data_IF_630990057788
#
_entry.id   IF_630990057788
#
_cell.length_a   1.000
_cell.length_b   1.000
_cell.length_c   1.000
_cell.angle_alpha   90.00
_cell.angle_beta   90.00
_cell.angle_gamma   90.00
#
_symmetry.space_group_name_H-M   'P 1'
#
loop_
_entity.id
_entity.type
_entity.pdbx_description
1 polymer ?
#
# COMPACT_ATOMS: atom_id res chain seq x y z
N UNK A 1 -1.49 -19.03 8.40
CA UNK A 1 -1.45 -17.20 8.03
C UNK A 1 -0.87 -17.06 7.01
N UNK A 2 -0.93 -16.00 5.87
CA UNK A 2 -0.56 -15.69 5.03
C UNK A 2 0.50 -15.09 4.80
N UNK A 3 1.56 -15.93 3.69
CA UNK A 3 2.86 -14.62 3.50
C UNK A 3 2.69 -13.04 4.08
N UNK A 4 1.89 -12.42 4.23
CA UNK A 4 1.81 -11.00 4.38
C UNK A 4 1.57 -10.72 5.46
N UNK A 5 0.84 -11.72 6.42
CA UNK A 5 0.69 -11.57 8.13
C UNK A 5 2.35 -11.93 8.95
N UNK A 6 2.90 -12.64 8.36
CA UNK A 6 4.53 -12.75 8.53
C UNK A 6 5.37 -12.06 8.35
N UNK A 7 4.76 -10.99 7.74
CA UNK A 7 5.79 -9.81 7.19
C UNK A 7 5.69 -8.76 8.06
N UNK A 8 4.56 -8.89 9.63
CA UNK A 8 3.47 -7.50 10.14
C UNK A 8 2.13 -6.60 9.38
N UNK A 9 1.98 -7.52 8.07
CA UNK A 9 0.53 -6.83 7.83
C UNK A 9 -0.05 -7.34 8.37
N UNK A 10 -1.61 -6.42 9.27
CA UNK A 10 -2.95 -6.96 9.62
C UNK A 10 -4.02 -6.52 8.78
N UNK A 11 -4.21 -7.29 8.58
CA UNK A 11 -5.84 -7.37 7.63
C UNK A 11 -5.41 -6.89 6.41
N UNK A 12 -4.31 -7.68 5.33
CA UNK A 12 -3.84 -6.94 4.35
C UNK A 12 -4.78 -6.28 2.99
N UNK A 13 -6.00 -6.84 2.81
CA UNK A 13 -6.90 -6.43 1.60
C UNK A 13 -8.01 -5.85 2.19
N UNK A 14 -7.75 -5.27 3.07
CA UNK A 14 -8.87 -3.88 3.84
C UNK A 14 -8.12 -2.53 3.57
N UNK A 15 -8.48 -2.05 3.17
CA UNK A 15 -8.11 -0.66 2.69
C UNK A 15 -7.61 0.13 4.29
N UNK A 16 -6.95 0.89 4.45
CA UNK A 16 -6.68 1.19 5.67
C UNK A 16 -7.46 2.58 5.79
N UNK A 17 -7.82 3.37 4.78
CA UNK A 17 -8.37 4.78 4.60
C UNK A 17 -9.80 4.90 4.06
N UNK A 18 -10.27 5.30 4.01
CA UNK A 18 -11.89 5.40 3.78
C UNK A 18 -12.88 4.89 4.91
N UNK A 19 -14.15 5.28 4.11
CA UNK A 19 -15.34 5.11 5.34
C UNK A 19 -16.45 4.18 4.26
N UNK A 20 -16.96 3.35 5.16
CA UNK A 20 -17.96 2.20 4.27
C UNK A 20 -17.26 0.83 4.28
N UNK A 21 -16.67 0.03 5.04
CA UNK A 21 -15.98 -1.37 5.16
C UNK A 21 -14.90 -1.54 4.37
N UNK A 22 -14.77 -2.75 4.45
CA UNK A 22 -14.15 -3.37 3.55
C UNK A 22 -12.77 -2.17 2.19
N UNK A 23 -13.23 -2.05 1.53
CA UNK A 23 -13.29 -1.04 0.28
C UNK A 23 -13.08 0.20 0.59
N UNK A 24 -13.60 0.93 1.58
CA UNK A 24 -13.64 2.40 1.85
C UNK A 24 -13.55 3.53 1.07
N UNK A 25 -14.88 3.52 0.23
CA UNK A 25 -15.43 4.45 -1.03
C UNK A 25 -15.14 6.02 -0.62
N UNK A 26 -14.83 6.02 0.79
CA UNK A 26 -14.70 7.70 0.98
C UNK A 26 -13.29 8.65 0.51
N UNK A 27 -12.74 9.31 -0.22
CA UNK A 27 -11.38 10.00 -0.31
C UNK A 27 -10.58 9.90 0.87
N UNK A 28 -9.54 9.85 0.88
CA UNK A 28 -8.65 10.20 1.92
C UNK A 28 -8.08 11.69 1.90
N UNK A 29 -8.04 12.11 3.28
CA UNK A 29 -7.60 13.76 3.12
C UNK A 29 -9.02 14.99 2.89
N UNK A 30 -10.35 14.43 2.65
CA UNK A 30 -11.14 15.01 2.10
C UNK A 30 -12.32 15.01 3.45
N UNK A 31 -13.47 15.34 2.82
CA UNK A 31 -14.65 15.65 3.94
C UNK A 31 -15.72 14.32 2.94
N UNK A 32 -16.22 13.47 3.33
CA UNK A 32 -17.25 12.65 3.41
C UNK A 32 -18.71 13.33 3.66
N UNK A 33 -19.47 13.17 2.81
CA UNK A 33 -21.12 13.07 3.77
C UNK A 33 -21.83 11.76 4.16
N UNK A 34 -22.03 12.04 5.43
CA UNK A 34 -22.64 10.58 6.18
C UNK A 34 -23.70 11.21 7.04
N UNK A 35 -24.95 10.84 6.73
CA UNK A 35 -26.40 10.90 7.46
C UNK A 35 -26.72 12.43 7.44
N UNK A 36 -26.60 13.52 6.52
CA UNK A 36 -26.60 14.50 6.93
C UNK A 36 -25.40 15.55 7.50
N UNK A 37 -24.28 15.16 7.54
CA UNK A 37 -23.11 15.54 8.36
C UNK A 37 -22.26 15.03 7.50
N UNK A 38 -20.85 16.28 7.76
CA UNK A 38 -19.68 16.04 7.20
C UNK A 38 -18.58 15.22 7.95
N UNK A 39 -17.74 14.53 7.55
CA UNK A 39 -16.68 13.54 8.50
C UNK A 39 -15.70 14.08 7.65
N UNK A 40 -14.66 13.64 8.77
CA UNK A 40 -13.10 14.04 8.20
C UNK A 40 -12.84 12.65 7.79
N UNK A 41 -11.88 12.57 6.91
CA UNK A 41 -11.40 11.10 6.20
C UNK A 41 -10.13 11.01 6.74
N UNK A 42 -9.57 10.77 7.90
CA UNK A 42 -8.52 10.96 8.13
C UNK A 42 -7.68 9.94 7.86
N UNK A 43 -6.15 9.73 7.59
CA UNK A 43 -4.94 8.75 7.42
C UNK A 43 -5.20 7.35 8.57
N UNK A 44 -4.73 6.52 8.61
CA UNK A 44 -4.56 5.41 9.20
C UNK A 44 -3.26 4.76 9.60
N UNK A 45 -2.89 4.04 10.80
CA UNK A 45 -1.59 3.65 10.64
C UNK A 45 -1.17 2.56 9.87
N UNK A 46 0.33 2.41 9.60
CA UNK A 46 1.17 1.83 8.62
C UNK A 46 0.44 0.20 8.60
N UNK A 47 0.12 -0.30 9.04
CA UNK A 47 0.10 -1.88 9.33
C UNK A 47 -0.67 -2.65 7.97
N UNK A 48 -1.22 -1.78 7.07
CA UNK A 48 -2.11 -2.39 5.88
C UNK A 48 -1.51 -2.37 4.55
N UNK A 49 -2.15 -3.16 2.92
CA UNK A 49 -1.22 -3.43 2.55
C UNK A 49 -1.94 -1.95 1.57
N UNK A 50 -3.30 -1.91 1.56
CA UNK A 50 -4.21 -0.83 0.89
C UNK A 50 -4.16 0.08 1.74
N UNK A 51 -3.79 1.41 1.06
CA UNK A 51 -4.05 3.07 1.38
C UNK A 51 -5.17 2.91 1.64
N UNK A 52 -5.93 3.10 -0.09
CA UNK A 52 -7.23 3.48 -0.39
C UNK A 52 -7.26 2.22 -1.62
N UNK A 53 -8.92 2.11 -2.06
CA UNK A 53 -8.48 1.43 -2.84
C UNK A 53 -7.95 1.06 -4.53
N UNK A 54 -6.74 2.29 -4.41
CA UNK A 54 -5.67 2.19 -5.84
C UNK A 54 -4.27 2.46 -5.16
N UNK A 55 -4.15 2.81 -4.23
CA UNK A 55 -2.99 2.76 -3.75
C UNK A 55 -2.53 2.38 -2.89
N UNK A 56 -0.93 1.42 -2.69
CA UNK A 56 -0.38 0.94 -1.74
C UNK A 56 0.16 1.53 -0.85
N UNK A 57 -0.13 1.42 0.88
CA UNK A 57 0.72 2.20 1.44
C UNK A 57 2.50 2.29 1.56
N UNK A 58 2.72 3.29 2.25
CA UNK A 58 4.44 3.33 1.97
C UNK A 58 4.47 2.20 2.47
N UNK A 59 4.67 1.37 3.71
CA UNK A 59 5.16 -0.04 3.77
C UNK A 59 4.67 -1.11 2.76
N UNK A 60 3.96 -1.18 2.12
CA UNK A 60 3.89 -2.13 1.11
C UNK A 60 4.64 -1.58 0.19
N UNK A 61 4.59 -0.54 -0.21
CA UNK A 61 5.79 0.06 -1.52
C UNK A 61 6.88 -0.35 -1.48
N UNK A 62 7.26 0.21 -0.30
CA UNK A 62 9.04 -0.24 0.18
C UNK A 62 8.76 -1.66 0.47
N UNK A 63 8.19 -2.53 0.97
CA UNK A 63 8.40 -3.78 0.76
C UNK A 63 8.80 -4.42 -1.22
N UNK A 64 7.73 -4.05 -2.02
CA UNK A 64 7.82 -3.99 -3.03
C UNK A 64 9.33 -3.40 -3.66
N UNK A 65 9.27 -2.26 -3.41
CA UNK A 65 11.09 -1.75 -3.83
C UNK A 65 12.16 -3.06 -3.49
N UNK A 66 12.15 -2.82 -2.04
CA UNK A 66 13.52 -3.65 -1.86
C UNK A 66 13.55 -5.28 -2.58
N UNK A 67 12.37 -6.09 -3.08
CA UNK A 67 12.48 -6.81 -4.24
C UNK A 67 12.71 -6.37 -5.58
N UNK A 68 12.03 -5.42 -5.87
CA UNK A 68 12.84 -4.40 -7.35
C UNK A 68 14.47 -4.46 -7.14
N UNK A 69 14.71 -4.07 -6.18
CA UNK A 69 16.27 -3.24 -5.82
C UNK A 69 17.28 -4.30 -6.49
N UNK A 70 16.32 -5.85 -5.46
CA UNK A 70 17.60 -6.78 -5.71
C UNK A 70 17.42 -7.43 -7.14
N UNK A 71 16.92 -6.78 -8.25
CA UNK A 71 16.63 -7.52 -9.34
C UNK A 71 16.22 -9.11 -8.95
N UNK A 72 15.09 -8.94 -8.67
CA UNK A 72 13.93 -10.50 -8.51
C UNK A 72 12.96 -10.39 -9.67
N UNK A 73 12.84 -9.35 -10.12
CA UNK A 73 11.91 -9.05 -10.76
C UNK A 73 12.12 -8.42 -11.99
N UNK A 74 13.71 -8.55 -12.92
CA UNK A 74 14.57 -7.83 -13.88
C UNK A 74 14.74 -9.16 -14.31
N UNK A 75 14.88 -9.16 -16.16
CA UNK A 75 15.43 -9.91 -16.88
C UNK A 75 16.56 -9.26 -17.56
N UNK A 76 18.28 -9.82 -17.62
CA UNK A 76 18.64 -10.72 -16.69
C UNK A 76 18.37 -10.23 -14.89
N UNK A 77 18.38 -11.36 -14.31
CA UNK A 77 18.10 -11.07 -12.66
C UNK A 77 19.26 -10.28 -12.22
N UNK A 78 19.29 -9.21 -12.30
CA UNK A 78 20.65 -8.08 -12.20
C UNK A 78 20.15 -6.95 -10.72
N UNK A 79 20.91 -6.74 -9.82
CA UNK A 79 20.43 -5.72 -8.85
C UNK A 79 20.17 -4.45 -9.63
N UNK A 80 19.19 -3.67 -8.79
CA UNK A 80 19.15 -2.01 -9.69
C UNK A 80 20.08 -1.39 -9.41
N UNK A 81 20.97 -1.64 -8.95
CA UNK A 81 22.42 -0.72 -8.51
C UNK A 81 24.06 -1.00 -9.68
N UNK A 82 23.23 -2.64 -10.97
CA UNK A 82 24.15 -3.25 -11.68
C UNK A 82 23.20 -3.01 -13.14
N UNK A 83 22.57 -2.61 -13.07
CA UNK A 83 21.40 -1.85 -14.44
C UNK A 83 22.02 -1.58 -15.81
N UNK A 84 22.72 -0.22 -14.70
CA UNK A 84 23.42 0.60 -15.92
C UNK A 84 24.71 -0.23 -16.08
N UNK A 85 24.57 -0.51 -17.37
CA UNK A 85 26.14 -1.50 -17.64
C UNK A 85 27.04 0.11 -18.61
N UNK A 86 28.05 0.53 -18.07
CA UNK A 86 28.75 1.01 -19.01
C UNK A 86 28.93 0.37 -20.33
N UNK A 87 28.03 0.57 -21.40
CA UNK A 87 28.89 -0.79 -22.72
C UNK A 87 29.63 0.43 -23.14
#
# INVERSE_FOLDING_TARGET
MTRLQHRGFEIPLVACCGYGGTYNNGGCGGKFPVNRSQIFVGSCEHLKINWNEIHYTKAANKFVFDQISTGAFSYPLVPLKMACRNI
#
